data_IF_770419779534
#
_entry.id   IF_770419779534
#
_cell.length_a   1.000
_cell.length_b   1.000
_cell.length_c   1.000
_cell.angle_alpha   90.00
_cell.angle_beta   90.00
_cell.angle_gamma   90.00
#
_symmetry.space_group_name_H-M   'P 1'
#
loop_
_entity.id
_entity.type
_entity.pdbx_description
1 polymer ?
#
# COMPACT_ATOMS: atom_id res chain seq x y z
N UNK A 1 6.43 -13.37 -8.84
CA UNK A 1 6.11 -11.99 -7.62
C UNK A 1 4.11 -11.73 -8.21
N UNK A 2 4.26 -11.40 -6.55
CA UNK A 2 2.57 -10.51 -6.52
C UNK A 2 2.78 -9.45 -5.76
N UNK A 3 2.17 -8.65 -6.25
CA UNK A 3 1.95 -7.17 -6.63
C UNK A 3 0.43 -6.26 -5.25
N UNK A 4 0.43 -6.54 -4.20
CA UNK A 4 -0.95 -6.02 -3.75
C UNK A 4 -1.36 -4.40 -3.61
N UNK A 5 -1.64 -4.00 -4.18
CA UNK A 5 -2.17 -2.40 -4.09
C UNK A 5 -2.53 -2.01 -2.99
N UNK A 6 -2.70 -0.11 -2.51
CA UNK A 6 -2.92 0.04 -1.40
C UNK A 6 -4.76 0.43 -1.32
N UNK A 7 -5.04 1.00 -0.62
CA UNK A 7 -6.51 1.43 0.05
C UNK A 7 -6.76 2.55 -1.44
N UNK A 8 -8.39 2.37 -1.94
CA UNK A 8 -8.51 3.63 -2.82
C UNK A 8 -7.97 3.30 -4.09
N UNK A 9 -7.10 1.99 -4.65
CA UNK A 9 -6.68 1.56 -5.74
C UNK A 9 -6.93 -0.17 -6.47
N UNK A 10 -7.00 -0.15 -7.37
CA UNK A 10 -6.59 -1.72 -7.83
C UNK A 10 -5.25 -1.64 -8.56
N UNK A 11 -5.07 -3.16 -9.07
CA UNK A 11 -4.07 -3.83 -9.54
C UNK A 11 -3.44 -3.11 -10.67
N UNK A 12 -4.58 -2.28 -11.22
CA UNK A 12 -4.00 -1.44 -12.31
C UNK A 12 -3.28 -0.26 -12.18
N UNK A 13 -2.98 0.15 -10.80
CA UNK A 13 -1.68 0.80 -10.63
C UNK A 13 -0.80 0.63 -10.51
N UNK A 14 -0.47 -0.88 -11.01
CA UNK A 14 1.32 -1.44 -10.83
C UNK A 14 1.37 -1.27 -12.40
N UNK A 15 0.33 -0.35 -13.40
CA UNK A 15 0.14 -0.52 -14.82
C UNK A 15 2.06 0.06 -15.80
N UNK A 16 2.64 0.57 -14.86
CA UNK A 16 4.55 0.52 -15.43
C UNK A 16 5.27 -0.05 -14.80
N UNK A 17 4.89 -0.86 -13.20
CA UNK A 17 5.73 -1.00 -12.68
C UNK A 17 5.77 -2.95 -13.40
N UNK A 18 4.47 -3.46 -13.53
CA UNK A 18 4.38 -4.77 -13.84
C UNK A 18 5.09 -5.24 -14.91
N UNK A 19 4.85 -4.42 -16.27
CA UNK A 19 5.47 -4.54 -17.44
C UNK A 19 7.02 -4.29 -17.46
N UNK A 20 7.68 -3.60 -16.19
CA UNK A 20 8.79 -3.19 -15.96
C UNK A 20 9.48 -4.01 -15.17
N UNK A 21 9.05 -5.07 -14.45
CA UNK A 21 9.64 -6.25 -13.56
C UNK A 21 9.54 -7.56 -14.46
N UNK A 22 8.26 -7.79 -15.24
CA UNK A 22 8.33 -8.49 -16.29
C UNK A 22 9.25 -8.49 -17.83
N UNK A 23 9.65 -7.57 -18.19
CA UNK A 23 11.01 -7.36 -19.10
C UNK A 23 12.25 -7.40 -18.42
N UNK A 24 12.28 -7.51 -17.33
CA UNK A 24 13.71 -8.16 -16.41
C UNK A 24 13.20 -9.67 -15.99
N UNK A 25 12.50 -10.21 -16.65
CA UNK A 25 11.95 -11.90 -16.48
C UNK A 25 11.36 -12.39 -15.35
N UNK A 26 11.11 -11.40 -14.45
CA UNK A 26 9.62 -12.07 -13.36
C UNK A 26 8.16 -12.55 -13.98
N UNK A 27 7.75 -13.54 -13.35
CA UNK A 27 6.29 -13.37 -13.79
C UNK A 27 5.81 -12.62 -12.82
N UNK A 28 4.99 -11.65 -13.09
CA UNK A 28 4.23 -10.74 -12.04
C UNK A 28 2.94 -11.11 -12.21
N UNK A 29 2.37 -11.01 -11.13
CA UNK A 29 0.70 -10.79 -10.81
C UNK A 29 0.75 -10.01 -9.62
N UNK A 30 -0.64 -9.30 -10.03
CA UNK A 30 -1.50 -8.05 -9.09
C UNK A 30 -2.66 -8.13 -8.72
N UNK A 31 -3.24 -8.62 -7.95
CA UNK A 31 -4.29 -8.50 -7.23
C UNK A 31 -5.25 -7.33 -6.65
N UNK A 32 -6.54 -7.11 -7.54
CA UNK A 32 -7.53 -6.44 -6.60
C UNK A 32 -7.59 -6.80 -4.89
N UNK A 33 -7.67 -6.10 -3.77
CA UNK A 33 -7.94 -6.57 -2.83
C UNK A 33 -9.18 -7.05 -2.21
N UNK A 34 -9.89 -7.68 -1.18
CA UNK A 34 -11.30 -7.18 -1.02
C UNK A 34 -11.06 -5.82 -1.11
N UNK A 35 -13.01 -5.69 -1.45
CA UNK A 35 -13.62 -4.20 -1.18
C UNK A 35 -13.13 -3.01 -2.39
N UNK A 36 -12.54 -3.89 -3.34
CA UNK A 36 -11.81 -3.11 -4.82
C UNK A 36 -12.13 -4.22 -6.04
N UNK A 37 -12.04 -3.10 -7.03
CA UNK A 37 -11.84 -3.76 -8.27
C UNK A 37 -13.05 -5.07 -8.50
N UNK A 38 -14.33 -4.52 -7.90
CA UNK A 38 -15.39 -5.48 -7.96
C UNK A 38 -15.42 -6.85 -6.94
N UNK A 39 -14.53 -7.16 -6.16
CA UNK A 39 -14.39 -8.47 -5.45
C UNK A 39 -15.18 -7.74 -3.72
N UNK A 40 -15.96 -8.63 -2.98
CA UNK A 40 -16.28 -7.93 -2.12
C UNK A 40 -15.81 -8.42 -0.71
N UNK A 41 -15.87 -7.63 0.22
CA UNK A 41 -15.51 -7.60 1.73
C UNK A 41 -16.08 -8.74 2.11
N UNK A 42 -14.82 -9.92 2.35
CA UNK A 42 -15.99 -10.71 3.04
C UNK A 42 -15.04 -11.73 4.75
N UNK A 43 -15.67 -11.06 5.68
CA UNK A 43 -15.03 -10.63 7.25
C UNK A 43 -14.46 -9.68 7.56
N UNK A 44 -13.35 -9.73 8.32
CA UNK A 44 -13.16 -8.35 9.13
C UNK A 44 -11.64 -7.69 7.79
N UNK A 45 -12.03 -6.20 7.70
CA UNK A 45 -10.70 -5.50 7.17
C UNK A 45 -9.29 -5.03 8.27
N UNK A 46 -8.82 -6.42 8.68
CA UNK A 46 -7.77 -6.77 9.42
C UNK A 46 -6.50 -7.43 8.71
N UNK A 47 -5.98 -7.72 8.67
CA UNK A 47 -4.85 -8.06 8.53
C UNK A 47 -5.00 -9.94 7.84
N UNK A 48 -5.47 -10.31 9.47
CA UNK A 48 -6.04 -11.51 9.29
C UNK A 48 -7.00 -11.64 7.69
N UNK A 49 -8.07 -11.03 8.03
CA UNK A 49 -9.47 -10.95 6.72
C UNK A 49 -8.38 -10.43 5.58
N UNK A 50 -7.47 -9.38 5.65
CA UNK A 50 -7.25 -9.39 4.15
C UNK A 50 -6.16 -10.23 3.82
N UNK A 51 -5.00 -11.19 4.37
CA UNK A 51 -4.51 -12.23 4.44
C UNK A 51 -5.11 -13.23 3.86
N UNK A 52 -6.51 -13.48 4.53
CA UNK A 52 -7.44 -14.42 3.56
C UNK A 52 -8.06 -14.18 2.40
N UNK A 53 -8.48 -12.85 1.98
CA UNK A 53 -8.95 -12.71 0.58
C UNK A 53 -7.45 -12.50 -0.31
N UNK A 54 -6.38 -12.23 -0.03
CA UNK A 54 -5.15 -12.78 -0.85
C UNK A 54 -5.26 -13.88 -1.59
N UNK A 55 -5.15 -15.02 -0.30
CA UNK A 55 -5.15 -16.12 -0.73
C UNK A 55 -6.08 -17.08 -1.25
N UNK A 56 -7.41 -16.60 -1.22
CA UNK A 56 -8.51 -16.74 -1.75
C UNK A 56 -8.46 -16.62 -3.67
N UNK A 57 -7.75 -15.93 -4.01
CA UNK A 57 -7.51 -15.67 -5.15
C UNK A 57 -5.77 -15.91 -5.64
N UNK A 58 -5.10 -15.45 -4.91
CA UNK A 58 -3.58 -16.22 -5.18
C UNK A 58 -3.15 -16.75 -4.03
N UNK A 59 -3.49 -18.42 -3.76
CA UNK A 59 -3.03 -19.77 -2.89
C UNK A 59 -1.70 -19.68 -3.05
N UNK A 60 -1.00 -19.50 -4.27
CA UNK A 60 0.35 -20.09 -4.50
C UNK A 60 1.49 -19.13 -3.82
N UNK A 61 2.85 -19.27 -3.06
CA UNK A 61 3.15 -18.33 -2.35
C UNK A 61 4.20 -17.98 -3.67
N UNK A 62 4.57 -16.68 -3.78
CA UNK A 62 5.20 -16.20 -4.45
C UNK A 62 6.97 -15.79 -4.42
N UNK A 63 7.84 -15.81 -5.01
CA UNK A 63 8.94 -15.98 -5.10
C UNK A 63 9.17 -14.72 -4.09
N UNK A 64 8.47 -13.33 -4.47
CA UNK A 64 8.39 -11.87 -4.08
C UNK A 64 7.60 -11.19 -3.86
N UNK A 65 7.26 -10.82 -2.63
CA UNK A 65 5.14 -10.30 -1.92
C UNK A 65 6.04 -8.83 -2.09
N UNK A 66 5.32 -7.87 -3.23
CA UNK A 66 5.66 -6.74 -2.58
C UNK A 66 4.14 -6.07 -2.50
N UNK A 67 3.71 -5.34 -1.31
CA UNK A 67 2.76 -4.80 -0.51
C UNK A 67 2.90 -3.21 -0.21
N UNK A 68 1.87 -2.34 -0.80
CA UNK A 68 2.07 -0.99 -1.09
C UNK A 68 0.66 -0.38 -0.07
N UNK A 69 1.27 0.50 1.41
CA UNK A 69 0.07 0.99 2.28
C UNK A 69 -0.53 -0.13 2.86
N UNK A 70 -1.67 -0.16 2.33
CA UNK A 70 -3.00 -1.29 2.51
C UNK A 70 -2.49 -3.07 2.18
N UNK A 71 -1.87 -2.98 1.18
CA UNK A 71 -1.36 -3.69 0.73
C UNK A 71 -0.22 -4.38 1.52
N UNK A 72 0.58 -3.92 2.46
CA UNK A 72 1.62 -4.06 3.54
C UNK A 72 0.93 -4.66 4.68
N UNK A 73 -0.31 -4.32 5.23
CA UNK A 73 -1.01 -4.90 6.17
C UNK A 73 -1.69 -6.26 5.60
N UNK A 74 -1.85 -6.78 4.77
CA UNK A 74 -1.92 -7.98 4.10
C UNK A 74 -1.07 -8.90 3.94
N UNK A 75 0.12 -8.34 3.55
CA UNK A 75 1.63 -8.69 3.51
C UNK A 75 1.83 -9.60 4.85
N UNK A 76 1.92 -8.68 5.89
CA UNK A 76 2.17 -8.90 7.08
C UNK A 76 1.11 -9.95 7.56
N UNK A 77 0.01 -9.60 7.58
CA UNK A 77 -1.06 -10.76 7.87
C UNK A 77 -0.62 -12.45 7.08
N UNK A 78 -0.37 -12.26 5.99
CA UNK A 78 0.09 -13.66 5.08
C UNK A 78 1.45 -14.66 5.72
N UNK A 79 2.17 -13.37 6.04
CA UNK A 79 3.46 -13.72 6.77
C UNK A 79 3.66 -13.99 8.84
N UNK A 80 2.16 -13.66 8.81
CA UNK A 80 1.79 -13.71 10.75
C UNK A 80 1.14 -15.42 10.40
N UNK A 81 0.35 -15.38 9.47
CA UNK A 81 -0.24 -16.99 9.28
C UNK A 81 0.65 -18.03 8.69
N UNK A 82 1.35 -17.65 7.48
CA UNK A 82 2.34 -18.68 7.38
C UNK A 82 3.89 -18.24 6.97
N UNK A 83 4.59 -18.17 8.21
CA UNK A 83 6.18 -17.43 8.27
C UNK A 83 6.96 -17.99 7.01
N UNK A 84 7.53 -17.49 6.04
CA UNK A 84 8.28 -18.00 4.94
C UNK A 84 7.56 -18.21 3.71
N UNK A 85 6.41 -17.82 3.71
CA UNK A 85 5.26 -18.04 2.47
C UNK A 85 5.27 -17.49 0.81
N UNK A 86 6.48 -16.26 1.44
CA UNK A 86 7.45 -15.52 0.17
C UNK A 86 8.19 -15.92 0.16
N UNK A 87 9.39 -16.07 -0.94
CA UNK A 87 10.93 -15.95 -0.06
C UNK A 87 11.50 -14.16 -0.22
N UNK A 88 10.95 -13.09 -0.62
CA UNK A 88 11.27 -12.14 -0.11
C UNK A 88 10.11 -11.13 -0.25
N UNK A 89 10.02 -10.45 0.77
CA UNK A 89 9.16 -9.13 0.82
C UNK A 89 9.39 -7.86 1.15
N UNK A 90 8.61 -7.02 0.11
CA UNK A 90 9.20 -5.55 0.27
C UNK A 90 7.53 -4.69 0.81
N UNK A 91 7.70 -3.84 1.35
CA UNK A 91 6.52 -2.99 1.63
C UNK A 91 6.80 -1.82 1.75
N UNK A 92 6.04 -1.05 0.76
CA UNK A 92 6.20 0.35 0.21
C UNK A 92 5.22 0.71 1.18
N UNK A 93 5.47 2.18 1.75
CA UNK A 93 4.88 2.83 2.68
C UNK A 93 3.88 2.24 3.64
N UNK A 94 4.59 0.95 4.67
CA UNK A 94 3.79 0.38 5.71
C UNK A 94 2.99 1.50 6.84
N UNK A 95 1.56 1.48 6.66
CA UNK A 95 0.92 1.87 7.80
C UNK A 95 1.36 2.16 8.96
N UNK A 96 2.22 2.82 10.34
CA UNK A 96 2.51 2.51 11.34
C UNK A 96 2.00 3.30 11.97
N UNK A 97 1.48 3.18 13.37
CA UNK A 97 1.39 4.03 14.36
C UNK A 97 0.20 5.61 14.23
N UNK A 98 -0.72 5.34 12.78
CA UNK A 98 -1.70 6.12 12.62
C UNK A 98 -2.54 6.83 13.61
N UNK A 99 -2.44 8.31 14.11
CA UNK A 99 -3.09 8.50 14.88
C UNK A 99 -4.15 8.73 14.95
N UNK A 100 -4.99 8.74 16.33
CA UNK A 100 -6.91 8.98 15.83
C UNK A 100 -7.14 9.91 14.62
N UNK A 101 -6.98 11.20 14.95
CA UNK A 101 -7.17 12.08 13.69
C UNK A 101 -6.59 11.68 12.45
N UNK A 102 -5.73 11.07 11.62
CA UNK A 102 -5.57 10.68 10.78
C UNK A 102 -6.47 9.23 10.40
N UNK A 103 -6.62 8.72 10.81
CA UNK A 103 -7.72 7.42 10.90
C UNK A 103 -9.33 8.34 10.81
N UNK A 104 -9.76 9.16 11.30
CA UNK A 104 -11.18 9.34 11.46
C UNK A 104 -11.07 10.53 9.93
N UNK A 105 -9.68 11.28 9.44
CA UNK A 105 -9.79 11.95 8.47
C UNK A 105 -9.91 11.15 6.92
N UNK A 106 -8.97 9.79 6.88
CA UNK A 106 -8.87 8.97 6.28
C UNK A 106 -10.17 8.13 6.01
N UNK A 107 -10.59 8.27 7.13
CA UNK A 107 -12.71 7.56 6.98
C UNK A 107 -13.10 8.57 6.26
N UNK A 108 -13.07 9.85 6.39
CA UNK A 108 -13.95 11.05 5.74
C UNK A 108 -13.65 11.11 4.38
N UNK A 109 -12.27 11.24 4.39
CA UNK A 109 -11.59 11.02 3.06
C UNK A 109 -12.01 10.43 1.70
N UNK A 110 -11.91 9.36 2.13
CA UNK A 110 -12.69 7.82 1.16
C UNK A 110 -14.06 7.94 0.99
N UNK A 111 -14.81 8.61 2.05
CA UNK A 111 -16.48 8.36 1.72
C UNK A 111 -16.38 9.99 0.93
N UNK A 112 -15.85 10.51 1.31
CA UNK A 112 -16.54 11.37 0.34
C UNK A 112 -15.56 11.51 -1.11
N UNK A 113 -14.75 10.79 -1.35
CA UNK A 113 -14.32 10.40 -2.79
C UNK A 113 -15.34 9.81 -3.81
N UNK A 114 -15.38 8.20 -2.43
CA UNK A 114 -16.47 7.93 -3.61
C UNK A 114 -18.10 8.26 -3.55
N UNK A 115 -18.08 9.50 -3.33
CA UNK A 115 -19.23 10.39 -3.88
C UNK A 115 -18.69 11.48 -4.58
N UNK A 116 -17.77 11.66 -4.47
CA UNK A 116 -17.20 12.99 -5.79
C UNK A 116 -17.01 12.05 -6.71
N UNK A 117 -16.36 10.86 -6.70
CA UNK A 117 -16.34 10.04 -8.17
C UNK A 117 -17.53 9.93 -8.89
N UNK A 118 -18.75 9.69 -8.42
CA UNK A 118 -20.03 9.49 -9.14
C UNK A 118 -20.82 10.27 -9.75
N UNK A 119 -20.57 11.61 -8.89
CA UNK A 119 -21.37 12.71 -9.18
C UNK A 119 -20.45 13.92 -10.22
N UNK A 120 -19.02 13.54 -9.74
CA UNK A 120 -18.17 14.66 -10.32
C UNK A 120 -16.93 14.30 -10.68
N UNK A 121 -16.75 13.57 -11.47
CA UNK A 121 -15.52 12.74 -11.99
C UNK A 121 -14.57 13.48 -12.46
N UNK A 122 -15.07 14.59 -13.51
CA UNK A 122 -14.35 15.02 -13.75
C UNK A 122 -13.44 16.23 -12.63
N UNK A 123 -13.87 16.48 -12.22
CA UNK A 123 -13.46 17.87 -10.62
C UNK A 123 -12.62 17.05 -9.48
N UNK A 124 -13.01 15.44 -9.89
CA UNK A 124 -11.86 14.34 -8.95
C UNK A 124 -10.57 14.31 -9.94
N UNK A 125 -10.79 14.42 -10.98
CA UNK A 125 -9.28 14.13 -12.25
C UNK A 125 -8.64 15.20 -11.94
N UNK A 126 -9.24 16.09 -11.88
CA UNK A 126 -8.72 17.74 -11.96
C UNK A 126 -7.87 18.05 -10.59
N UNK A 127 -9.10 17.53 -9.21
CA UNK A 127 -8.08 17.41 -8.05
C UNK A 127 -6.85 16.58 -8.08
N UNK A 128 -7.12 15.53 -8.34
CA UNK A 128 -5.79 14.67 -8.37
C UNK A 128 -4.62 15.56 -9.17
N UNK A 129 -4.85 15.63 -10.33
CA UNK A 129 -3.89 16.36 -11.56
C UNK A 129 -2.85 17.69 -10.34
N UNK A 130 -4.22 18.63 -9.88
CA UNK A 130 -2.70 19.47 -8.92
C UNK A 130 -2.22 19.04 -7.54
N UNK A 131 -2.94 18.60 -6.90
CA UNK A 131 -2.58 17.70 -6.01
C UNK A 131 -1.06 16.75 -6.17
N UNK A 132 -1.02 16.08 -7.35
CA UNK A 132 0.07 15.34 -7.46
C UNK A 132 0.84 15.55 -9.33
N UNK A 133 1.27 17.03 -9.52
CA UNK A 133 1.19 17.32 -10.87
C UNK A 133 2.38 16.70 -11.41
N UNK A 134 3.26 15.72 -10.58
CA UNK A 134 4.32 14.86 -11.51
C UNK A 134 3.77 13.28 -11.63
N UNK A 135 2.40 12.72 -11.42
CA UNK A 135 1.80 11.94 -11.79
C UNK A 135 1.62 11.74 -13.30
N UNK A 136 1.52 10.84 -14.20
CA UNK A 136 1.13 10.55 -15.49
C UNK A 136 -0.24 10.43 -15.53
N UNK A 137 -0.54 10.71 -16.82
CA UNK A 137 -2.13 10.05 -16.84
C UNK A 137 -2.70 9.08 -16.81
N UNK A 138 -2.20 8.25 -16.66
CA UNK A 138 -2.55 7.01 -16.42
C UNK A 138 -2.09 6.23 -14.80
N UNK A 139 -1.44 7.05 -14.55
CA UNK A 139 -1.57 7.18 -12.94
C UNK A 139 -2.69 7.83 -11.94
N UNK A 140 -2.91 9.05 -12.81
CA UNK A 140 -4.25 9.72 -12.73
C UNK A 140 -5.62 9.02 -12.89
N UNK A 141 -5.10 7.93 -14.07
CA UNK A 141 -6.42 7.05 -14.66
C UNK A 141 -7.02 6.37 -13.52
N UNK A 142 -5.44 5.31 -13.50
CA UNK A 142 -5.82 4.51 -12.11
C UNK A 142 -6.01 4.65 -10.85
N UNK A 143 -5.88 5.72 -10.62
CA UNK A 143 -6.04 6.69 -8.95
C UNK A 143 -7.78 6.84 -8.65
N UNK A 144 -8.00 7.34 -10.14
CA UNK A 144 -9.22 7.54 -10.49
C UNK A 144 -10.51 6.13 -10.11
N UNK A 145 -9.68 5.18 -11.01
CA UNK A 145 -10.75 3.78 -11.38
C UNK A 145 -10.78 3.37 -10.08
N UNK A 146 -9.29 3.41 -9.25
CA UNK A 146 -9.33 2.78 -7.77
C UNK A 146 -10.23 3.10 -6.57
N UNK A 147 -10.41 4.66 -6.84
CA UNK A 147 -11.99 5.55 -5.80
C UNK A 147 -13.14 4.25 -6.44
N UNK A 148 -12.90 4.58 -7.81
CA UNK A 148 -14.75 4.19 -8.10
C UNK A 148 -14.93 2.67 -8.10
N UNK A 149 -13.99 1.91 -7.97
CA UNK A 149 -14.27 -0.11 -7.70
C UNK A 149 -13.85 0.45 -6.34
N UNK A 150 -14.02 0.89 -4.90
CA UNK A 150 -13.64 0.76 -4.16
C UNK A 150 -15.21 0.58 -3.54
N UNK A 151 -15.20 -0.19 -2.12
CA UNK A 151 -16.34 -0.23 -1.30
C UNK A 151 -15.64 0.66 0.12
N UNK A 152 -16.43 2.24 -0.08
CA UNK A 152 -15.44 2.45 1.25
C UNK A 152 -16.19 2.35 2.81
N UNK A 153 -17.42 1.73 2.62
CA UNK A 153 -17.69 1.41 4.07
C UNK A 153 -16.91 0.43 5.54
N UNK A 154 -16.87 -1.20 4.75
CA UNK A 154 -16.20 -1.31 5.53
C UNK A 154 -14.64 -1.05 5.64
N UNK A 155 -14.09 -0.21 4.62
CA UNK A 155 -12.84 0.42 5.27
C UNK A 155 -12.91 2.04 6.29
N UNK A 156 -13.88 3.13 6.07
CA UNK A 156 -14.19 3.60 7.23
C UNK A 156 -14.58 3.30 8.57
N UNK A 157 -15.48 2.67 8.51
CA UNK A 157 -15.57 1.59 9.85
C UNK A 157 -14.29 0.87 10.53
N UNK A 158 -13.85 0.29 9.45
CA UNK A 158 -12.30 -0.23 10.49
C UNK A 158 -11.74 0.94 10.91
N UNK A 159 -11.48 1.93 9.82
CA UNK A 159 -10.73 3.04 10.40
C UNK A 159 -10.88 4.05 11.90
N UNK A 160 -12.19 4.19 11.99
CA UNK A 160 -13.21 4.44 13.17
C UNK A 160 -12.87 3.97 14.39
N UNK A 161 -13.31 2.68 14.18
CA UNK A 161 -12.15 1.29 15.47
C UNK A 161 -11.26 2.04 15.60
N UNK A 162 -9.94 1.77 14.90
CA UNK A 162 -8.29 1.99 14.57
C UNK A 162 -8.25 3.36 15.12
N UNK A 163 -8.87 4.60 14.98
CA UNK A 163 -9.22 5.64 15.85
C UNK A 163 -9.25 5.88 17.83
N UNK A 164 -9.81 4.44 18.36
CA UNK A 164 -9.94 4.00 19.44
C UNK A 164 -9.48 3.43 19.98
N UNK A 165 -8.90 2.40 19.56
CA UNK A 165 -7.45 1.27 19.31
C UNK A 165 -5.72 2.11 19.50
N UNK A 166 -5.18 1.43 20.46
CA UNK A 166 -3.87 1.74 20.54
C UNK A 166 -2.86 1.12 19.49
N UNK A 167 -2.99 1.47 17.91
CA UNK A 167 -2.40 1.54 16.93
C UNK A 167 -2.35 0.47 15.78
N UNK A 168 -2.52 0.74 14.70
CA UNK A 168 -2.33 -0.50 13.73
C UNK A 168 -0.85 -0.12 13.22
N UNK A 169 -0.26 -1.62 12.71
CA UNK A 169 0.90 -1.95 12.09
C UNK A 169 2.07 -1.31 13.03
N UNK A 170 2.38 -1.59 13.90
CA UNK A 170 3.32 -1.44 14.77
C UNK A 170 5.02 -1.30 14.09
N UNK A 171 6.00 -1.31 13.79
CA UNK A 171 7.43 -1.63 13.79
C UNK A 171 7.84 -2.91 13.94
N UNK A 172 7.15 -2.92 15.30
CA UNK A 172 7.65 -4.26 15.84
C UNK A 172 6.65 -5.84 15.07
N UNK A 173 5.81 -5.61 14.37
CA UNK A 173 5.22 -6.15 13.13
C UNK A 173 5.88 -6.66 12.07
N UNK A 174 6.46 -5.63 11.73
CA UNK A 174 7.42 -5.68 10.50
C UNK A 174 8.28 -6.17 10.80
N UNK A 175 9.18 -6.02 12.15
CA UNK A 175 10.54 -6.28 12.23
C UNK A 175 10.30 -7.95 12.39
N UNK A 176 9.49 -8.78 13.43
CA UNK A 176 8.79 -9.97 13.69
C UNK A 176 8.40 -10.12 12.35
N UNK A 177 8.30 -9.80 11.42
CA UNK A 177 8.16 -11.41 10.23
C UNK A 177 9.25 -11.37 9.81
N UNK A 178 8.58 -12.77 8.69
CA UNK A 178 9.38 -13.65 8.68
C UNK A 178 8.87 -14.16 6.90
N UNK A 179 9.80 -14.03 5.69
CA UNK A 179 11.40 -13.63 6.06
C UNK A 179 10.79 -12.04 6.41
N UNK A 180 12.36 -11.63 7.22
CA UNK A 180 12.44 -9.88 7.16
C UNK A 180 11.83 -8.94 6.34
N UNK A 181 11.14 -8.38 6.38
CA UNK A 181 10.85 -7.34 4.93
C UNK A 181 12.10 -6.43 5.18
N UNK A 182 12.17 -5.76 3.74
CA UNK A 182 12.78 -4.66 3.11
C UNK A 182 11.45 -3.36 3.19
N UNK A 183 11.92 -2.42 3.24
CA UNK A 183 11.07 -1.27 3.81
C UNK A 183 11.20 0.06 2.55
N UNK A 184 10.55 0.07 1.47
CA UNK A 184 10.44 1.39 1.04
C UNK A 184 9.49 2.13 1.34
N UNK A 185 10.49 3.14 2.20
CA UNK A 185 9.84 4.69 2.79
C UNK A 185 9.97 6.41 2.06
N UNK A 186 9.54 6.54 1.88
CA UNK A 186 9.26 8.04 1.52
C UNK A 186 10.12 9.15 2.55
N UNK A 187 10.83 9.54 1.77
CA UNK A 187 11.70 10.76 2.64
C UNK A 187 10.49 11.72 2.91
N UNK A 188 9.63 12.13 2.60
CA UNK A 188 8.17 13.21 2.54
C UNK A 188 8.25 13.54 4.29
N UNK A 189 8.35 14.68 4.67
CA UNK A 189 7.55 14.98 5.98
C UNK A 189 6.22 15.65 6.30
N UNK A 190 5.88 15.63 4.91
CA UNK A 190 4.14 16.09 4.91
C UNK A 190 3.29 15.02 5.42
N UNK A 191 2.29 15.53 5.73
CA UNK A 191 1.07 14.48 6.60
C UNK A 191 0.75 13.56 5.46
N UNK A 192 0.20 12.59 5.62
CA UNK A 192 0.00 11.49 4.99
C UNK A 192 -1.36 12.05 4.12
N UNK A 193 -2.01 12.37 4.60
CA UNK A 193 -4.00 13.23 3.86
C UNK A 193 -2.91 14.19 2.82
N UNK A 194 -1.91 14.77 2.94
CA UNK A 194 -1.14 15.91 1.86
C UNK A 194 -0.24 15.26 0.84
N UNK A 195 -0.55 14.15 0.94
CA UNK A 195 0.43 12.34 0.05
C UNK A 195 1.90 12.49 0.42
N UNK A 196 2.28 12.91 1.89
CA UNK A 196 3.27 12.47 2.63
C UNK A 196 3.63 11.07 2.97
N UNK A 197 4.31 10.70 3.35
CA UNK A 197 5.10 9.72 4.38
C UNK A 197 3.57 9.13 5.26
N UNK A 198 3.34 7.76 5.35
CA UNK A 198 2.77 6.68 5.81
C UNK A 198 3.26 6.25 7.35
N UNK A 199 4.75 6.59 7.18
CA UNK A 199 5.90 6.30 8.48
C UNK A 199 6.68 7.81 8.87
N UNK A 200 5.99 7.93 10.50
CA UNK A 200 6.59 8.90 10.63
C UNK A 200 7.89 9.20 10.93
N UNK A 201 8.87 10.15 11.32
CA UNK A 201 10.26 10.34 11.51
C UNK A 201 10.72 9.53 12.48
N UNK A 202 10.15 9.19 13.58
CA UNK A 202 10.38 8.34 14.54
C UNK A 202 10.15 6.98 14.04
N UNK A 203 9.11 6.41 13.28
CA UNK A 203 9.07 4.78 12.86
C UNK A 203 10.14 4.54 12.14
N UNK A 204 10.94 5.35 11.03
CA UNK A 204 11.39 5.24 10.16
C UNK A 204 12.92 5.04 11.06
N UNK A 205 13.34 5.99 11.85
CA UNK A 205 14.49 6.16 12.79
C UNK A 205 14.53 4.54 13.28
N UNK A 206 13.34 4.15 14.35
CA UNK A 206 13.35 2.96 14.71
C UNK A 206 13.33 1.84 13.62
N UNK A 207 12.72 1.46 12.92
CA UNK A 207 13.07 0.48 11.63
C UNK A 207 14.36 0.60 11.22
N UNK A 208 14.61 1.81 10.92
CA UNK A 208 16.23 1.82 10.29
C UNK A 208 17.20 0.96 12.06
N UNK A 209 16.95 1.28 12.82
CA UNK A 209 17.65 0.69 14.12
C UNK A 209 17.47 -0.71 14.11
N UNK A 210 16.44 -1.84 13.87
CA UNK A 210 15.66 -2.72 14.22
C UNK A 210 15.85 -3.54 13.24
N UNK A 211 15.57 -3.00 11.55
CA UNK A 211 15.81 -3.74 10.36
C UNK A 211 17.47 -4.18 10.78
N UNK A 212 17.84 -5.57 9.53
CA UNK A 212 18.78 -5.68 9.07
C UNK A 212 19.54 -4.29 8.09
N UNK A 213 20.70 -4.14 8.23
CA UNK A 213 21.32 -3.23 7.24
C UNK A 213 20.72 -3.42 6.23
N UNK A 214 20.57 -1.97 5.57
CA UNK A 214 19.86 -2.38 3.97
C UNK A 214 18.38 -2.51 3.99
N UNK A 215 17.83 -2.88 4.74
CA UNK A 215 16.43 -3.16 4.96
C UNK A 215 15.35 -2.00 4.97
N UNK A 216 15.54 -0.78 5.26
CA UNK A 216 14.76 0.29 5.47
C UNK A 216 16.02 1.23 4.02
N UNK A 217 15.24 1.38 2.87
CA UNK A 217 15.51 2.31 1.62
C UNK A 217 14.37 3.33 1.73
N UNK A 218 15.21 4.74 1.97
CA UNK A 218 14.32 5.74 2.05
C UNK A 218 14.60 6.58 0.24
N UNK A 219 13.45 6.66 -0.03
CA UNK A 219 12.89 7.36 -1.91
C UNK A 219 12.75 8.90 -1.78
N UNK A 220 13.07 9.70 -2.50
CA UNK A 220 12.39 10.77 -3.05
C UNK A 220 10.61 10.34 -3.30
N UNK A 221 9.98 11.06 -2.90
CA UNK A 221 8.49 10.70 -3.37
C UNK A 221 7.41 11.04 -2.16
N UNK A 222 6.07 11.23 -1.91
CA UNK A 222 5.57 10.55 -1.40
C UNK A 222 4.94 9.14 -1.40
N UNK A 223 3.49 9.07 -0.29
CA UNK A 223 3.21 7.80 -0.20
C UNK A 223 2.93 6.80 -1.30
N UNK A 224 3.14 7.05 -2.53
CA UNK A 224 2.84 6.30 -3.37
C UNK A 224 4.04 6.26 -4.44
N UNK A 225 4.98 5.95 -3.66
CA UNK A 225 6.73 6.25 -4.12
C UNK A 225 6.52 5.09 -5.97
N UNK A 226 6.00 4.10 -5.97
CA UNK A 226 5.80 3.66 -7.51
C UNK A 226 5.49 4.51 -8.87
N UNK A 227 4.00 5.94 -7.86
CA UNK A 227 3.58 6.66 -9.09
C UNK A 227 4.98 7.73 -9.15
N UNK A 228 5.46 7.63 -7.86
CA UNK A 228 6.31 9.57 -7.31
C UNK A 228 7.25 9.21 -7.99
N UNK A 229 7.76 8.06 -8.09
CA UNK A 229 10.02 7.70 -8.21
C UNK A 229 9.94 6.60 -9.21
N UNK A 230 9.22 6.23 -10.19
CA UNK A 230 9.00 4.68 -10.83
C UNK A 230 10.57 4.55 -11.07
N UNK A 231 11.57 5.30 -11.61
CA UNK A 231 12.80 4.68 -11.57
C UNK A 231 13.48 4.41 -10.67
N UNK A 232 13.62 5.68 -9.57
CA UNK A 232 13.97 4.84 -8.56
C UNK A 232 13.52 3.66 -7.22
N UNK A 233 12.48 3.21 -7.78
CA UNK A 233 11.59 2.50 -6.95
C UNK A 233 11.93 1.14 -7.68
N UNK A 234 11.99 1.15 -8.80
CA UNK A 234 12.67 -0.05 -9.72
C UNK A 234 13.90 -0.27 -9.54
N UNK A 235 14.87 0.65 -9.34
CA UNK A 235 16.06 0.45 -9.21
C UNK A 235 16.42 0.15 -7.49
N UNK A 236 15.66 0.72 -6.57
CA UNK A 236 15.40 -0.08 -5.54
C UNK A 236 15.33 -1.34 -5.13
N UNK A 237 13.98 -2.11 -5.44
CA UNK A 237 13.79 -3.56 -5.59
C UNK A 237 14.91 -4.25 -6.23
N UNK A 238 15.59 -4.01 -7.61
CA UNK A 238 16.16 -4.28 -8.39
C UNK A 238 17.29 -4.55 -7.41
N UNK A 239 18.05 -3.74 -6.44
CA UNK A 239 19.26 -4.01 -5.68
C UNK A 239 18.66 -4.70 -4.44
N UNK A 240 17.41 -5.02 -3.63
CA UNK A 240 17.26 -5.88 -2.98
C UNK A 240 17.03 -7.04 -3.44
N UNK A 241 16.98 -7.75 -4.85
CA UNK A 241 16.88 -9.17 -5.35
C UNK A 241 17.90 -9.50 -6.12
N UNK A 242 18.96 -8.76 -5.95
CA UNK A 242 19.94 -8.69 -6.49
C UNK A 242 21.27 -9.58 -5.33
#
# INVERSE_FOLDING_TARGET
>A
MLLIHGLSSIAGTWWRIGPALAARGWDVSAVDQAGHGGRPVRGEVDAAGLAAAVLAVHPEAPDVLIGHSLGTVAAIGLLEREPGWAGAVILEEPPSRLAPELCLGMAESITADAVTVREDRAGLVARIRRDQPHWADEDVYWAVEGIAEMDPAPFARRLRVLAEEDSVGTPERIVAAEPTPYVLAASSERPLLDGGSALSRADRAELAHRLPAGHLLELDGGHCLHRDAPAAWLAAVAAVLS
#
